data_IF_725311782750
#
_entry.id   IF_725311782750
#
_cell.length_a   1.000
_cell.length_b   1.000
_cell.length_c   1.000
_cell.angle_alpha   90.00
_cell.angle_beta   90.00
_cell.angle_gamma   90.00
#
_symmetry.space_group_name_H-M   'P 1'
#
loop_
_entity.id
_entity.type
_entity.pdbx_description
1 polymer ?
#
# COMPACT_ATOMS: atom_id res chain seq x y z
N UNK A 1 -24.30 -28.15 1.40
CA UNK A 1 -23.59 -27.48 1.92
C UNK A 1 -24.30 -26.14 1.70
N UNK A 2 -24.33 -25.31 2.73
CA UNK A 2 -24.99 -24.06 2.96
C UNK A 2 -24.96 -23.09 2.07
N UNK A 3 -25.96 -22.47 0.99
CA UNK A 3 -25.40 -21.93 -0.26
C UNK A 3 -24.99 -20.14 0.00
N UNK A 4 -25.28 -19.69 1.39
CA UNK A 4 -24.62 -18.71 1.62
C UNK A 4 -22.77 -18.60 1.80
N UNK A 5 -22.91 -19.78 2.52
CA UNK A 5 -21.19 -20.21 2.72
C UNK A 5 -20.82 -20.69 1.27
N UNK A 6 -21.22 -20.70 0.18
CA UNK A 6 -20.60 -20.58 -1.36
C UNK A 6 -20.90 -19.42 -1.56
N UNK A 7 -21.87 -18.95 -1.55
CA UNK A 7 -21.58 -17.31 -2.26
C UNK A 7 -20.53 -16.27 -1.62
N UNK A 8 -20.77 -16.49 -0.08
CA UNK A 8 -19.49 -16.01 0.44
C UNK A 8 -18.18 -16.10 -0.36
N UNK A 9 -17.75 -17.70 0.27
CA UNK A 9 -16.62 -17.68 -0.50
C UNK A 9 -15.85 -17.77 -2.11
N UNK A 10 -17.19 -17.91 -2.89
CA UNK A 10 -17.35 -16.88 -4.53
C UNK A 10 -16.86 -15.56 -4.34
N UNK A 11 -17.39 -14.85 -3.45
CA UNK A 11 -17.55 -13.46 -3.20
C UNK A 11 -15.80 -12.59 -2.89
N UNK A 12 -15.66 -13.27 -2.09
CA UNK A 12 -14.20 -13.24 -1.63
C UNK A 12 -13.30 -13.93 -2.54
N UNK A 13 -13.36 -15.03 -3.01
CA UNK A 13 -12.32 -15.41 -4.09
C UNK A 13 -12.41 -14.17 -5.17
N UNK A 14 -13.44 -13.51 -5.45
CA UNK A 14 -13.73 -12.30 -6.65
C UNK A 14 -12.78 -11.76 -6.24
N UNK A 15 -13.03 -11.45 -4.87
CA UNK A 15 -12.42 -9.93 -3.84
C UNK A 15 -10.53 -10.19 -3.96
N UNK A 16 -10.05 -11.63 -3.86
CA UNK A 16 -8.87 -11.85 -3.65
C UNK A 16 -8.30 -11.81 -5.27
N UNK A 17 -8.83 -12.49 -6.39
CA UNK A 17 -8.90 -12.00 -8.23
C UNK A 17 -8.38 -10.92 -8.23
N UNK A 18 -9.11 -9.66 -7.78
CA UNK A 18 -9.14 -8.56 -7.68
C UNK A 18 -8.16 -7.74 -7.30
N UNK A 19 -7.81 -7.83 -5.91
CA UNK A 19 -6.82 -7.42 -5.30
C UNK A 19 -5.18 -8.11 -5.61
N UNK A 20 -5.47 -9.51 -6.35
CA UNK A 20 -3.69 -9.63 -6.69
C UNK A 20 -3.75 -9.14 -8.06
N UNK A 21 -4.31 -8.61 -8.91
CA UNK A 21 -4.65 -8.46 -10.52
C UNK A 21 -4.32 -6.56 -10.20
N UNK A 22 -4.47 -5.87 -8.97
CA UNK A 22 -3.81 -4.65 -8.23
C UNK A 22 -2.33 -4.63 -8.59
N UNK A 23 -1.48 -5.97 -8.75
CA UNK A 23 -0.13 -6.57 -8.74
C UNK A 23 -0.05 -5.43 -10.22
N UNK A 24 -0.60 -5.82 -11.04
CA UNK A 24 -0.24 -5.37 -12.61
C UNK A 24 -0.31 -4.06 -12.64
N UNK A 25 -1.31 -3.41 -12.11
CA UNK A 25 -1.89 -1.71 -11.49
C UNK A 25 -0.08 -1.49 -10.96
N UNK A 26 0.22 -2.18 -9.68
CA UNK A 26 1.47 -1.23 -9.70
C UNK A 26 2.42 -1.05 -10.14
N UNK A 27 2.70 -2.62 -11.56
CA UNK A 27 3.66 -2.64 -12.19
C UNK A 27 3.39 -1.39 -13.00
N UNK A 28 2.26 -1.35 -13.66
CA UNK A 28 2.06 -0.25 -14.56
C UNK A 28 2.93 1.40 -14.31
N UNK A 29 1.59 1.50 -12.59
CA UNK A 29 2.33 2.71 -12.32
C UNK A 29 3.58 3.06 -11.72
N UNK A 30 4.49 2.15 -11.19
CA UNK A 30 5.64 2.37 -10.76
C UNK A 30 6.21 2.73 -11.81
N UNK A 31 6.56 1.30 -13.10
CA UNK A 31 7.50 1.73 -13.89
C UNK A 31 6.80 2.65 -14.82
N UNK A 32 5.68 2.98 -15.07
CA UNK A 32 5.63 4.59 -15.55
C UNK A 32 6.29 5.92 -15.04
N UNK A 33 6.06 5.62 -13.60
CA UNK A 33 6.47 6.82 -12.79
C UNK A 33 8.04 6.66 -12.45
N UNK A 34 8.64 5.78 -13.25
CA UNK A 34 10.19 5.69 -12.75
C UNK A 34 10.88 5.86 -14.00
N UNK A 35 12.63 6.08 -14.06
CA UNK A 35 12.67 6.19 -15.41
C UNK A 35 12.93 5.00 -16.25
N UNK A 36 12.92 5.26 -17.03
CA UNK A 36 12.39 3.52 -18.30
C UNK A 36 13.97 2.71 -18.20
N UNK A 37 15.34 3.48 -18.23
CA UNK A 37 16.24 2.33 -17.25
C UNK A 37 16.08 1.12 -16.67
N UNK A 38 14.54 1.15 -15.43
CA UNK A 38 14.82 0.80 -14.61
C UNK A 38 12.97 -0.01 -15.17
N UNK A 39 12.60 0.20 -16.41
CA UNK A 39 11.19 -0.54 -15.61
C UNK A 39 11.27 -2.01 -16.04
N UNK A 40 11.84 -2.75 -16.68
CA UNK A 40 11.94 -4.65 -16.50
C UNK A 40 12.85 -4.67 -15.44
N UNK A 41 13.22 -4.28 -14.14
CA UNK A 41 13.78 -4.34 -12.57
C UNK A 41 12.52 -4.41 -11.64
N UNK A 42 11.77 -2.63 -12.82
CA UNK A 42 10.39 -2.67 -11.58
C UNK A 42 9.26 -3.36 -11.87
N UNK A 43 8.98 -3.98 -13.07
CA UNK A 43 8.11 -5.29 -13.44
C UNK A 43 8.39 -6.79 -13.17
N UNK A 44 9.68 -6.83 -12.67
CA UNK A 44 10.15 -8.43 -12.39
C UNK A 44 10.24 -8.48 -10.56
N UNK A 45 10.65 -7.32 -10.03
CA UNK A 45 10.83 -7.69 -9.07
C UNK A 45 9.31 -7.33 -8.39
N UNK A 46 8.10 -6.70 -9.14
CA UNK A 46 6.89 -6.69 -8.33
C UNK A 46 6.65 -8.50 -8.03
N UNK A 47 6.63 -9.19 -8.96
CA UNK A 47 6.41 -10.57 -9.37
C UNK A 47 6.84 -11.60 -8.60
N UNK A 48 8.61 -11.18 -8.04
CA UNK A 48 9.20 -12.04 -7.63
C UNK A 48 8.97 -11.90 -6.23
N UNK A 49 8.78 -10.37 -5.63
CA UNK A 49 8.87 -10.30 -4.62
C UNK A 49 7.35 -10.55 -4.08
N UNK A 50 6.17 -10.73 -4.63
CA UNK A 50 4.66 -11.11 -4.55
C UNK A 50 4.73 -13.08 -4.41
N UNK A 51 5.62 -13.90 -5.27
CA UNK A 51 5.89 -15.06 -5.07
C UNK A 51 6.12 -15.26 -3.38
N UNK A 52 7.39 -14.71 -3.16
CA UNK A 52 8.43 -14.68 -2.09
C UNK A 52 7.72 -14.49 -0.83
N UNK A 53 6.84 -13.18 -0.62
CA UNK A 53 5.75 -12.72 -0.07
C UNK A 53 4.62 -13.73 0.41
N UNK A 54 4.02 -14.78 -0.51
CA UNK A 54 3.21 -15.90 -0.37
C UNK A 54 4.14 -16.91 0.31
N UNK A 55 4.95 -17.41 -0.28
CA UNK A 55 5.61 -18.93 0.70
C UNK A 55 5.70 -18.16 2.01
N UNK A 56 6.33 -16.75 2.40
CA UNK A 56 6.39 -16.51 3.69
C UNK A 56 5.20 -16.43 4.51
N UNK A 57 4.15 -15.99 3.78
CA UNK A 57 2.61 -15.63 4.48
C UNK A 57 2.34 -17.35 4.86
N UNK A 58 2.34 -18.34 3.82
CA UNK A 58 2.06 -19.86 3.84
C UNK A 58 2.64 -20.29 5.33
N UNK A 59 4.07 -19.82 5.42
CA UNK A 59 5.10 -20.27 6.24
C UNK A 59 4.42 -20.09 7.62
N UNK A 60 4.51 -19.17 7.75
CA UNK A 60 4.20 -17.99 8.79
C UNK A 60 3.23 -16.79 9.48
N UNK A 61 3.16 -16.09 8.38
CA UNK A 61 2.25 -15.20 8.32
C UNK A 61 0.87 -15.23 8.64
N UNK A 62 0.07 -15.83 8.17
CA UNK A 62 -1.19 -16.19 8.35
C UNK A 62 -1.38 -16.80 9.57
N UNK A 63 -0.51 -17.50 10.02
CA UNK A 63 -0.48 -17.91 12.01
C UNK A 63 -0.12 -17.21 12.82
N UNK A 64 0.67 -15.65 12.58
CA UNK A 64 0.91 -14.73 13.57
C UNK A 64 0.13 -13.95 13.42
N UNK A 65 -1.01 -14.11 11.77
CA UNK A 65 -2.09 -12.99 12.17
C UNK A 65 -3.49 -13.30 12.96
N UNK A 66 -3.65 -14.55 12.52
CA UNK A 66 -5.12 -15.23 13.09
C UNK A 66 -5.13 -17.13 13.59
N UNK A 67 -3.74 -17.37 13.75
CA UNK A 67 -3.59 -18.25 14.76
C UNK A 67 -4.29 -17.79 16.29
N UNK A 68 -4.53 -19.52 16.95
CA UNK A 68 -5.03 -19.28 18.12
C UNK A 68 -3.64 -19.26 19.20
N UNK A 69 -4.10 -19.17 20.32
CA UNK A 69 -3.19 -19.24 21.47
C UNK A 69 -2.28 -17.89 21.21
N UNK A 70 -2.69 -16.98 20.54
CA UNK A 70 -2.33 -15.63 20.30
C UNK A 70 -1.62 -14.94 21.84
N UNK A 71 -0.70 -13.99 21.95
CA UNK A 71 0.20 -13.31 23.05
C UNK A 71 -0.19 -11.79 22.64
N UNK A 72 0.52 -10.95 22.83
CA UNK A 72 0.37 -9.58 22.72
C UNK A 72 0.63 -9.22 21.31
N UNK A 73 1.76 -10.19 20.62
CA UNK A 73 2.24 -9.70 19.43
C UNK A 73 1.32 -10.23 18.17
N UNK A 74 1.63 -11.55 18.33
CA UNK A 74 1.15 -12.62 17.27
C UNK A 74 0.27 -13.42 17.78
N UNK A 75 -0.62 -14.30 16.70
CA UNK A 75 -0.87 -15.88 16.97
C UNK A 75 -0.07 -16.81 16.85
N UNK A 76 -0.13 -17.89 17.72
CA UNK A 76 0.77 -19.22 17.60
C UNK A 76 0.04 -20.22 17.05
N UNK A 77 -0.29 -20.16 16.03
CA UNK A 77 -0.86 -21.66 15.35
C UNK A 77 -1.33 -21.72 13.96
N UNK A 78 -1.79 -22.50 13.32
CA UNK A 78 -1.88 -22.13 11.69
C UNK A 78 -0.73 -22.19 10.82
N UNK A 79 0.49 -22.33 11.25
CA UNK A 79 1.70 -22.79 10.28
C UNK A 79 1.84 -23.46 9.29
N UNK A 80 2.38 -22.99 8.27
CA UNK A 80 2.14 -24.58 6.95
C UNK A 80 1.12 -24.35 6.52
N UNK A 81 0.07 -23.78 6.30
CA UNK A 81 -1.40 -23.72 6.42
C UNK A 81 -1.99 -24.75 5.05
N UNK A 82 -2.44 -25.83 5.35
CA UNK A 82 -2.52 -27.39 4.76
C UNK A 82 -3.81 -27.07 3.74
N UNK A 83 -4.96 -25.90 4.30
CA UNK A 83 -6.14 -25.74 3.50
C UNK A 83 -6.83 -26.59 4.68
N UNK A 84 -7.17 -26.83 5.50
CA UNK A 84 -8.01 -27.07 6.47
C UNK A 84 -9.34 -25.88 6.77
N UNK A 85 -10.45 -26.71 7.05
CA UNK A 85 -11.81 -25.67 7.58
C UNK A 85 -10.96 -24.94 9.33
N UNK A 86 -11.53 -23.91 9.34
CA UNK A 86 -11.13 -22.95 10.42
C UNK A 86 -12.25 -22.94 10.81
N UNK A 87 -12.27 -23.13 12.58
CA UNK A 87 -13.76 -23.29 13.00
C UNK A 87 -14.43 -21.51 12.97
N UNK A 88 -15.97 -21.90 13.05
CA UNK A 88 -16.45 -20.20 12.72
C UNK A 88 -16.37 -19.59 11.51
N UNK A 89 -16.08 -20.43 10.86
CA UNK A 89 -16.04 -19.62 9.11
C UNK A 89 -17.52 -19.46 8.41
N UNK A 90 -17.70 -18.29 7.72
CA UNK A 90 -18.82 -18.24 7.30
C UNK A 90 -18.69 -18.43 5.59
N UNK A 91 -16.91 -19.12 5.08
CA UNK A 91 -17.05 -18.58 4.00
C UNK A 91 -15.21 -20.21 3.97
N UNK A 92 -15.17 -20.59 2.72
CA UNK A 92 -14.12 -21.64 2.73
C UNK A 92 -12.66 -20.60 3.55
N UNK A 93 -11.77 -21.43 4.07
CA UNK A 93 -11.29 -20.79 4.85
C UNK A 93 -9.47 -20.59 4.39
N UNK A 94 -9.66 -21.71 2.79
CA UNK A 94 -8.37 -21.11 1.94
C UNK A 94 -8.67 -20.16 1.14
N UNK A 95 -10.25 -19.97 0.52
CA UNK A 95 -10.44 -18.90 0.07
C UNK A 95 -10.03 -17.57 0.98
N UNK A 96 -10.33 -17.57 2.02
CA UNK A 96 -10.30 -16.77 3.62
C UNK A 96 -8.45 -15.88 3.60
N UNK A 97 -7.46 -17.21 3.52
CA UNK A 97 -6.26 -17.41 2.98
C UNK A 97 -5.75 -16.90 2.08
N UNK A 98 -6.47 -16.70 0.39
CA UNK A 98 -5.54 -16.40 -0.40
C UNK A 98 -6.26 -14.78 -0.47
N UNK A 99 -7.42 -14.69 0.06
CA UNK A 99 -7.90 -12.97 0.02
C UNK A 99 -6.66 -12.15 1.08
N UNK A 100 -6.67 -12.53 1.96
CA UNK A 100 -5.53 -12.05 3.17
C UNK A 100 -4.14 -12.10 2.94
N UNK A 101 -3.57 -13.71 2.07
CA UNK A 101 -2.28 -13.35 1.55
C UNK A 101 -1.88 -12.16 0.50
N UNK A 102 -3.05 -11.68 -0.37
CA UNK A 102 -3.36 -10.69 -1.29
C UNK A 102 -2.52 -9.40 -1.01
N UNK A 103 -3.95 -9.33 0.44
CA UNK A 103 -3.17 -7.69 1.30
C UNK A 103 -1.75 -7.71 1.47
N UNK A 104 -1.46 -8.81 2.19
CA UNK A 104 0.19 -9.09 2.71
C UNK A 104 1.05 -8.30 1.76
N UNK A 105 0.93 -9.12 0.05
CA UNK A 105 1.15 -8.76 -0.95
C UNK A 105 1.18 -7.16 -1.36
N UNK A 106 -0.07 -6.55 -0.87
CA UNK A 106 -0.52 -5.23 -1.42
C UNK A 106 0.76 -4.65 -0.69
N UNK A 107 0.70 -4.52 1.06
CA UNK A 107 1.53 -4.05 1.80
C UNK A 107 3.01 -3.70 1.70
N UNK A 108 3.67 -5.00 0.67
CA UNK A 108 5.07 -5.22 1.13
C UNK A 108 5.40 -4.43 -0.66
N UNK A 109 4.44 -4.36 -1.73
CA UNK A 109 5.01 -3.67 -2.69
C UNK A 109 4.65 -1.93 -2.61
N UNK A 110 3.99 -2.00 -1.72
CA UNK A 110 3.85 -0.24 -0.85
C UNK A 110 5.51 0.24 -0.55
N UNK A 111 6.05 -0.84 0.30
CA UNK A 111 7.29 -0.91 1.55
C UNK A 111 8.26 -0.76 0.38
N UNK A 112 8.02 -1.14 -0.44
CA UNK A 112 9.32 -1.73 -1.83
C UNK A 112 9.65 -0.09 -2.93
N UNK A 113 8.28 0.78 -2.86
CA UNK A 113 7.92 1.70 -3.72
C UNK A 113 9.33 2.51 -3.32
N UNK A 114 9.94 2.81 -2.07
CA UNK A 114 10.90 3.32 -1.33
C UNK A 114 12.30 2.68 -1.55
N UNK A 115 12.49 1.48 -2.42
CA UNK A 115 13.56 1.24 -2.81
C UNK A 115 13.98 1.52 -3.98
N UNK A 116 13.01 1.73 -5.34
CA UNK A 116 12.98 1.91 -6.41
C UNK A 116 13.97 2.77 -7.11
N UNK A 117 14.50 2.39 -8.23
CA UNK A 117 15.83 3.06 -8.79
C UNK A 117 17.08 3.20 -8.46
N UNK A 118 17.39 2.32 -7.11
CA UNK A 118 18.57 2.72 -6.39
C UNK A 118 18.96 1.70 -5.33
N UNK A 119 17.93 0.75 -5.21
CA UNK A 119 18.44 -0.65 -4.28
C UNK A 119 18.87 -1.90 -4.60
N UNK A 120 19.56 -2.76 -3.83
CA UNK A 120 20.03 -4.18 -4.96
C UNK A 120 19.03 -4.95 -4.58
N UNK A 121 18.82 -5.97 -5.83
CA UNK A 121 17.87 -7.12 -5.91
C UNK A 121 18.14 -7.70 -4.79
N UNK A 122 19.11 -8.31 -3.93
CA UNK A 122 18.82 -8.92 -2.85
C UNK A 122 18.71 -8.09 -1.49
N UNK A 123 18.36 -6.88 -1.54
CA UNK A 123 17.63 -6.03 -0.35
C UNK A 123 16.68 -6.82 -0.75
N UNK A 124 15.85 -6.34 -1.71
CA UNK A 124 14.35 -6.36 -2.14
C UNK A 124 14.21 -7.94 -1.49
N UNK A 125 14.57 -9.27 -1.68
CA UNK A 125 14.80 -10.40 -1.49
C UNK A 125 13.99 -10.57 0.13
N UNK A 126 15.27 -10.38 1.02
CA UNK A 126 15.66 -9.82 2.23
C UNK A 126 14.72 -9.46 3.38
N UNK A 127 14.68 -7.79 3.02
CA UNK A 127 13.37 -7.08 2.76
C UNK A 127 12.16 -7.91 2.87
N UNK A 128 11.80 -8.59 1.85
CA UNK A 128 10.62 -9.21 1.93
C UNK A 128 10.04 -10.24 2.82
N UNK A 129 11.48 -11.29 2.55
CA UNK A 129 11.25 -12.20 3.56
C UNK A 129 10.78 -11.74 5.35
N UNK A 130 11.39 -10.70 5.47
CA UNK A 130 11.48 -9.98 6.97
C UNK A 130 10.17 -9.33 6.99
N UNK A 131 10.22 -8.71 6.20
CA UNK A 131 9.02 -7.21 6.34
C UNK A 131 7.62 -8.70 6.03
N UNK A 132 7.07 -9.35 5.30
CA UNK A 132 5.92 -10.66 5.34
C UNK A 132 6.25 -11.45 6.72
N UNK A 133 7.41 -11.59 7.66
CA UNK A 133 7.43 -12.13 8.45
C UNK A 133 7.41 -11.74 9.80
N UNK A 134 8.01 -10.64 9.62
CA UNK A 134 8.28 -9.78 11.08
C UNK A 134 7.09 -8.02 11.62
N UNK A 135 7.23 -7.71 10.10
CA UNK A 135 6.23 -6.57 9.99
C UNK A 135 5.03 -6.54 9.79
N UNK A 136 4.67 -7.11 8.79
CA UNK A 136 3.02 -7.03 8.46
C UNK A 136 1.96 -7.67 9.76
N UNK A 137 2.40 -9.18 9.46
CA UNK A 137 1.56 -9.69 10.71
C UNK A 137 1.31 -9.53 12.13
N UNK A 138 2.51 -8.66 12.61
CA UNK A 138 2.04 -8.32 13.68
C UNK A 138 0.87 -7.00 13.99
N UNK A 139 1.10 -6.33 12.93
CA UNK A 139 0.21 -4.93 12.88
C UNK A 139 -1.24 -5.71 12.31
N UNK A 140 -1.19 -6.50 11.84
CA UNK A 140 -2.41 -7.36 10.81
C UNK A 140 -3.08 -8.12 12.31
N UNK A 141 -2.23 -8.77 13.07
CA UNK A 141 -2.82 -9.39 14.41
C UNK A 141 -3.23 -8.74 15.54
N UNK A 142 -2.52 -7.17 15.44
CA UNK A 142 -3.54 -6.19 16.34
C UNK A 142 -4.59 -6.10 16.12
N UNK A 143 -4.99 -5.86 14.75
CA UNK A 143 -6.42 -5.04 14.09
C UNK A 143 -7.26 -5.84 13.72
N UNK A 144 -6.64 -7.08 13.04
CA UNK A 144 -7.76 -7.80 12.29
C UNK A 144 -7.71 -9.56 13.10
N UNK A 145 -6.66 -9.60 13.64
CA UNK A 145 -6.56 -10.77 14.29
C UNK A 145 -6.81 -11.41 15.58
N UNK A 146 -7.74 -10.39 15.85
CA UNK A 146 -8.56 -10.16 17.20
C UNK A 146 -7.42 -9.81 18.70
N UNK A 147 -5.98 -9.17 17.99
CA UNK A 147 -5.35 -8.23 18.81
C UNK A 147 -5.86 -7.34 19.72
N UNK A 148 -4.95 -7.11 20.62
CA UNK A 148 -5.19 -5.23 21.72
C UNK A 148 -5.75 -4.44 20.87
N UNK A 149 -5.45 -3.94 20.23
CA UNK A 149 -6.28 -2.28 19.10
C UNK A 149 -7.60 -3.61 19.02
N UNK A 150 -7.72 -3.60 18.43
CA UNK A 150 -9.11 -4.55 18.02
C UNK A 150 -9.91 -4.38 19.28
N UNK A 151 -9.72 -5.35 20.18
CA UNK A 151 -10.08 -5.14 21.97
C UNK A 151 -10.65 -4.07 22.38
N UNK A 152 -9.31 -2.96 22.08
CA UNK A 152 -9.99 -1.55 21.90
C UNK A 152 -10.99 -0.59 21.05
N UNK A 153 -11.45 -1.60 20.03
CA UNK A 153 -12.29 -1.19 19.20
C UNK A 153 -12.05 -0.40 17.75
N UNK A 154 -10.39 -0.42 17.71
CA UNK A 154 -9.99 0.27 16.33
C UNK A 154 -10.90 -0.20 15.30
N UNK A 155 -11.22 0.78 14.82
CA UNK A 155 -11.63 0.34 13.24
C UNK A 155 -10.81 0.74 12.19
N UNK A 156 -10.48 -0.50 11.14
CA UNK A 156 -9.97 -0.29 10.07
C UNK A 156 -10.57 -1.31 9.39
N UNK A 157 -11.29 -1.01 8.24
CA UNK A 157 -12.09 -2.09 7.22
C UNK A 157 -11.50 -2.81 6.68
N UNK A 158 -10.42 -2.25 5.78
CA UNK A 158 -10.20 -2.80 4.80
C UNK A 158 -8.64 -2.93 4.74
N UNK A 159 -8.01 -1.46 5.83
CA UNK A 159 -6.53 -1.94 6.53
C UNK A 159 -5.91 -0.52 5.40
N UNK A 160 -6.33 0.73 5.79
CA UNK A 160 -5.77 2.15 5.65
C UNK A 160 -4.58 2.22 6.59
N UNK A 161 -4.51 1.63 8.06
CA UNK A 161 -3.29 1.22 8.86
C UNK A 161 -2.68 -0.22 8.56
N UNK A 162 -3.14 -1.03 8.70
CA UNK A 162 -3.28 -2.48 8.48
C UNK A 162 -1.71 -2.76 6.99
N UNK A 163 -2.71 -2.40 6.03
CA UNK A 163 -1.35 -2.62 4.80
C UNK A 163 -1.18 -0.76 4.36
N UNK A 164 -1.56 0.36 4.51
CA UNK A 164 -1.14 1.43 3.87
C UNK A 164 -0.11 2.08 4.38
N UNK A 165 -0.65 2.60 6.16
CA UNK A 165 0.64 2.88 6.63
C UNK A 165 1.77 2.15 6.72
N UNK A 166 1.42 0.91 7.11
CA UNK A 166 2.40 -0.21 7.85
C UNK A 166 3.78 -0.44 6.08
N UNK A 167 2.98 -0.33 5.17
CA UNK A 167 4.13 -0.48 3.85
C UNK A 167 4.46 0.78 3.79
N UNK A 168 3.85 2.40 3.96
CA UNK A 168 4.31 3.50 4.06
C UNK A 168 5.53 3.78 4.93
N UNK A 169 5.12 3.21 6.07
CA UNK A 169 6.44 3.15 7.25
C UNK A 169 7.62 2.32 6.68
N UNK A 170 7.64 1.74 6.34
CA UNK A 170 8.43 0.78 6.09
C UNK A 170 8.88 1.35 4.56
N UNK A 171 8.53 1.81 3.45
CA UNK A 171 8.94 2.54 2.41
C UNK A 171 9.93 4.30 3.25
N UNK A 172 9.57 4.34 3.83
CA UNK A 172 9.84 5.89 4.79
C UNK A 172 11.65 5.06 5.36
N UNK A 173 11.63 4.32 6.11
CA UNK A 173 12.91 3.47 6.50
C UNK A 173 13.61 3.26 5.67
N UNK A 174 13.50 3.46 4.30
CA UNK A 174 13.93 2.95 3.12
C UNK A 174 14.60 4.08 2.59
N UNK A 175 14.00 4.89 2.32
CA UNK A 175 14.25 6.16 1.79
C UNK A 175 14.98 6.55 2.72
N UNK A 176 14.89 7.26 3.71
CA UNK A 176 16.04 7.20 4.63
C UNK A 176 17.27 6.39 4.62
N UNK A 177 17.07 5.50 4.86
CA UNK A 177 18.31 4.41 4.63
C UNK A 177 19.31 4.49 3.09
N UNK A 178 18.64 4.83 2.27
CA UNK A 178 19.18 4.89 0.90
C UNK A 178 19.50 5.90 0.37
N UNK A 179 19.14 6.90 1.30
CA UNK A 179 18.99 8.34 0.65
C UNK A 179 18.54 8.85 -0.82
N UNK A 180 18.82 9.99 -1.09
CA UNK A 180 17.98 10.69 -2.30
C UNK A 180 18.76 9.67 -3.93
N UNK A 181 18.13 9.75 -5.01
CA UNK A 181 18.58 8.82 -6.40
C UNK A 181 19.39 10.16 -6.89
N UNK A 182 20.42 9.86 -7.53
CA UNK A 182 21.69 10.96 -7.78
C UNK A 182 20.70 11.91 -8.54
N UNK A 183 21.52 13.11 -8.58
CA UNK A 183 20.62 14.45 -9.60
C UNK A 183 19.19 14.67 -8.52
N UNK A 184 18.97 13.99 -7.73
CA UNK A 184 17.69 14.35 -6.84
C UNK A 184 17.73 16.00 -6.15
N UNK A 185 18.52 16.39 -5.91
CA UNK A 185 18.86 17.34 -5.37
C UNK A 185 20.36 18.46 -5.70
N UNK A 186 20.35 19.70 -5.72
CA UNK A 186 21.32 20.37 -6.01
C UNK A 186 22.52 20.52 -4.69
N UNK A 187 23.67 21.15 -5.34
CA UNK A 187 24.29 21.84 -4.21
C UNK A 187 23.58 22.50 -2.99
N UNK A 188 22.83 23.35 -3.95
CA UNK A 188 22.29 24.47 -3.14
C UNK A 188 21.06 24.05 -2.31
N UNK A 189 20.51 22.48 -2.29
CA UNK A 189 19.25 21.75 -1.87
C UNK A 189 17.90 22.16 -2.77
N UNK A 190 18.22 22.98 -3.78
CA UNK A 190 17.11 22.58 -4.65
C UNK A 190 16.67 21.49 -5.07
N UNK A 191 15.19 21.18 -5.28
CA UNK A 191 15.15 19.84 -5.96
C UNK A 191 14.73 19.57 -7.36
N UNK A 192 15.32 18.72 -8.31
CA UNK A 192 15.32 18.78 -9.41
C UNK A 192 14.38 17.85 -9.87
N UNK A 193 13.17 17.56 -10.62
CA UNK A 193 12.09 16.75 -11.13
C UNK A 193 12.78 15.76 -11.66
N UNK A 194 12.77 14.84 -11.31
CA UNK A 194 12.98 13.46 -11.97
C UNK A 194 11.62 12.63 -12.38
N UNK A 195 11.48 13.24 -13.66
CA UNK A 195 10.17 12.59 -14.37
C UNK A 195 10.02 10.94 -14.96
N UNK A 196 8.84 10.44 -15.08
CA UNK A 196 8.37 9.11 -15.04
C UNK A 196 8.77 8.86 -16.46
N UNK A 197 8.75 7.79 -16.97
CA UNK A 197 9.07 7.81 -18.56
C UNK A 197 7.76 7.74 -19.12
N UNK A 198 6.61 7.16 -18.62
CA UNK A 198 5.23 6.97 -19.34
C UNK A 198 4.19 7.69 -18.27
N UNK A 199 3.58 8.43 -18.80
CA UNK A 199 2.44 8.54 -17.52
C UNK A 199 1.12 7.75 -18.48
N UNK A 200 1.02 7.43 -19.87
CA UNK A 200 0.12 6.61 -19.76
C UNK A 200 -0.07 5.19 -19.26
N UNK A 201 0.93 4.57 -18.69
CA UNK A 201 0.87 3.80 -18.40
C UNK A 201 1.06 3.78 -16.79
N UNK A 202 1.06 5.00 -15.87
CA UNK A 202 1.25 5.64 -14.52
C UNK A 202 -0.43 5.53 -14.62
N UNK A 203 -1.00 5.87 -15.51
CA UNK A 203 -3.19 6.00 -15.68
C UNK A 203 -3.66 4.83 -15.61
N UNK A 204 -3.06 3.77 -16.53
CA UNK A 204 -3.64 2.70 -16.73
C UNK A 204 -3.33 1.84 -15.42
N UNK A 205 -1.95 2.17 -14.82
CA UNK A 205 -1.95 1.73 -13.61
C UNK A 205 -2.62 1.97 -12.42
N UNK A 206 -3.33 3.50 -12.33
CA UNK A 206 -4.24 3.47 -11.37
C UNK A 206 -5.50 3.10 -11.42
N UNK A 207 -6.44 3.25 -13.30
CA UNK A 207 -6.77 2.86 -13.20
C UNK A 207 -7.05 0.73 -12.99
N UNK A 208 -6.46 0.30 -13.33
CA UNK A 208 -6.31 -0.55 -12.67
C UNK A 208 -6.39 -1.16 -11.07
N UNK A 209 -5.35 -0.30 -10.13
CA UNK A 209 -5.86 -0.16 -9.44
C UNK A 209 -7.11 0.14 -8.40
N UNK A 210 -7.77 1.07 -9.03
CA UNK A 210 -9.15 1.79 -8.89
C UNK A 210 -10.14 0.64 -9.12
N UNK A 211 -10.06 -0.51 -9.76
CA UNK A 211 -10.70 -1.41 -10.14
C UNK A 211 -10.76 -2.53 -9.18
N UNK A 212 -9.59 -2.72 -9.48
CA UNK A 212 -9.10 -3.43 -7.84
C UNK A 212 -9.48 -3.62 -6.09
N UNK A 213 -9.45 -1.98 -6.01
CA UNK A 213 -9.81 -1.33 -5.10
C UNK A 213 -11.61 -1.98 -4.57
N UNK A 214 -12.33 -2.57 -5.49
CA UNK A 214 -13.93 -3.05 -5.06
C UNK A 214 -14.01 -3.69 -4.81
N UNK A 215 -12.61 -5.06 -5.44
CA UNK A 215 -11.98 -6.15 -4.68
C UNK A 215 -11.39 -5.98 -2.71
N UNK A 216 -10.51 -4.92 -2.64
CA UNK A 216 -10.21 -4.54 -1.34
C UNK A 216 -10.83 -4.64 -0.59
N UNK A 217 -12.13 -3.52 -0.93
CA UNK A 217 -12.74 -2.66 0.20
C UNK A 217 -13.92 -3.50 0.55
N UNK A 218 -14.69 -3.36 -1.10
CA UNK A 218 -15.86 -4.49 -0.89
C UNK A 218 -15.88 -5.93 -0.55
N UNK A 219 -14.57 -6.69 -0.82
CA UNK A 219 -14.29 -8.05 -0.87
C UNK A 219 -14.20 -8.12 0.51
N UNK A 220 -13.64 -6.98 1.30
CA UNK A 220 -13.59 -7.11 3.38
C UNK A 220 -15.06 -7.03 3.90
N UNK A 221 -15.91 -7.24 2.94
CA UNK A 221 -17.24 -7.60 3.99
C UNK A 221 -17.25 -8.93 3.98
N UNK A 222 -16.65 -9.64 3.40
CA UNK A 222 -16.36 -11.32 3.24
C UNK A 222 -17.59 -11.98 3.71
N UNK A 223 -18.75 -11.36 3.29
CA UNK A 223 -20.21 -11.64 3.48
C UNK A 223 -20.98 -11.05 1.87
N UNK A 224 -21.87 -11.94 1.52
CA UNK A 224 -22.62 -11.35 0.63
C UNK A 224 -23.89 -10.53 1.49
N UNK A 225 -23.93 -11.10 2.35
CA UNK A 225 -25.11 -10.48 3.67
C UNK A 225 -25.68 -8.74 2.57
N UNK A 226 -26.98 -8.96 2.62
CA UNK A 226 -27.90 -7.49 2.48
C UNK A 226 -27.14 -6.63 1.43
N UNK A 227 -26.26 -7.47 0.73
CA UNK A 227 -25.60 -6.56 -0.66
C UNK A 227 -25.00 -5.65 0.20
N UNK A 228 -24.56 -5.37 1.50
CA UNK A 228 -23.39 -4.59 1.96
C UNK A 228 -22.41 -4.04 1.28
N UNK A 229 -22.12 -5.11 0.64
CA UNK A 229 -20.57 -5.07 -0.61
C UNK A 229 -20.57 -3.77 -1.43
N UNK A 230 -21.95 -3.52 -2.12
CA UNK A 230 -22.59 -2.55 -2.92
C UNK A 230 -22.82 -1.43 -2.44
N UNK A 231 -22.63 -1.02 -1.10
CA UNK A 231 -22.92 0.20 -0.30
C UNK A 231 -21.15 0.68 0.02
N UNK A 232 -20.39 -0.53 0.33
CA UNK A 232 -18.78 -0.22 0.47
C UNK A 232 -18.21 0.73 -0.94
N UNK A 233 -18.65 -0.45 -2.35
CA UNK A 233 -17.81 -0.28 -3.22
C UNK A 233 -18.47 1.26 -3.98
N UNK A 234 -19.70 1.95 -3.34
CA UNK A 234 -20.08 3.05 -3.50
C UNK A 234 -19.37 4.17 -3.02
N UNK A 235 -19.01 3.82 -1.68
CA UNK A 235 -18.18 4.59 -1.30
C UNK A 235 -16.90 4.87 -1.42
N UNK A 236 -16.30 3.35 -1.70
CA UNK A 236 -14.97 3.72 -2.23
C UNK A 236 -14.89 4.42 -3.76
N UNK A 237 -15.82 4.53 -4.52
CA UNK A 237 -15.63 5.33 -5.35
C UNK A 237 -16.10 6.31 -5.64
N UNK A 238 -16.48 6.89 -4.74
CA UNK A 238 -16.89 8.01 -4.71
C UNK A 238 -16.02 8.78 -3.96
N UNK A 239 -15.22 8.31 -2.73
CA UNK A 239 -13.64 9.02 -2.42
C UNK A 239 -12.44 9.19 -3.01
N UNK A 240 -12.48 7.79 -4.41
CA UNK A 240 -11.47 7.93 -5.38
C UNK A 240 -11.60 9.41 -6.32
N UNK A 241 -13.12 9.18 -7.12
CA UNK A 241 -13.31 10.48 -8.22
C UNK A 241 -13.48 11.86 -6.99
N UNK A 242 -13.61 11.90 -5.89
CA UNK A 242 -13.32 13.17 -4.79
C UNK A 242 -12.09 13.58 -4.86
N UNK A 243 -11.05 12.69 -4.34
CA UNK A 243 -9.65 12.63 -4.41
C UNK A 243 -9.49 13.24 -5.47
N UNK A 244 -9.56 12.44 -6.45
CA UNK A 244 -8.88 12.91 -8.18
C UNK A 244 -9.67 14.67 -8.85
N UNK A 245 -11.05 14.84 -8.18
CA UNK A 245 -11.03 16.11 -8.29
C UNK A 245 -10.39 17.26 -7.56
N UNK A 246 -10.27 17.04 -6.20
CA UNK A 246 -9.64 17.45 -5.18
C UNK A 246 -8.34 18.00 -5.62
N UNK A 247 -7.13 16.95 -6.28
CA UNK A 247 -6.22 17.06 -6.53
C UNK A 247 -6.19 17.48 -7.87
N UNK A 248 -6.69 17.67 -8.39
CA UNK A 248 -6.51 18.49 -9.86
C UNK A 248 -6.72 20.06 -10.02
N UNK A 249 -7.87 20.25 -8.73
CA UNK A 249 -8.08 21.13 -8.32
C UNK A 249 -7.21 22.42 -7.85
N UNK A 250 -6.11 21.89 -6.44
CA UNK A 250 -5.59 22.54 -6.01
C UNK A 250 -4.30 22.34 -6.92
N UNK A 251 -4.18 21.26 -7.55
CA UNK A 251 -2.81 21.11 -8.88
C UNK A 251 -2.69 22.51 -9.96
N UNK A 252 -4.04 22.89 -9.98
CA UNK A 252 -4.38 24.20 -11.14
C UNK A 252 -4.27 25.41 -10.23
N UNK A 253 -4.84 25.73 -9.11
CA UNK A 253 -5.09 26.62 -8.22
C UNK A 253 -3.27 27.40 -8.20
N UNK A 254 -2.37 25.96 -7.72
CA UNK A 254 -0.93 26.35 -7.10
C UNK A 254 -0.23 26.29 -8.23
N UNK A 255 -0.18 25.55 -9.29
CA UNK A 255 0.61 25.48 -10.37
C UNK A 255 0.11 26.64 -11.69
N UNK A 256 -0.95 26.96 -11.69
CA UNK A 256 -1.35 27.53 -13.09
C UNK A 256 -1.69 26.79 -14.06
N UNK A 257 -1.46 24.92 -13.78
CA UNK A 257 -2.18 24.20 -14.25
C UNK A 257 -2.37 23.12 -13.51
N UNK A 258 -3.18 21.79 -14.28
CA UNK A 258 -3.61 20.71 -14.09
C UNK A 258 -2.16 19.69 -14.17
N UNK A 259 -1.69 19.06 -13.58
CA UNK A 259 -0.81 17.86 -13.33
C UNK A 259 -1.31 16.82 -13.34
N UNK A 260 -1.07 16.10 -14.42
CA UNK A 260 -1.72 14.58 -14.30
C UNK A 260 -1.20 13.72 -12.91
N UNK A 261 0.22 13.52 -13.03
CA UNK A 261 0.38 12.39 -11.19
C UNK A 261 -0.27 12.98 -10.69
N UNK A 262 -0.27 14.51 -10.17
CA UNK A 262 -1.10 15.14 -8.73
C UNK A 262 -2.34 14.32 -8.85
N UNK A 263 -3.03 14.09 -10.13
CA UNK A 263 -4.36 14.21 -9.80
C UNK A 263 -4.53 12.59 -9.75
N UNK A 264 -3.29 11.43 -10.39
CA UNK A 264 -3.83 10.07 -10.23
C UNK A 264 -2.80 9.82 -9.35
N UNK A 265 -2.26 10.52 -8.33
CA UNK A 265 -1.95 10.21 -6.98
C UNK A 265 -3.03 11.05 -6.11
N UNK A 266 -4.00 11.92 -6.46
CA UNK A 266 -5.43 12.09 -5.55
C UNK A 266 -6.27 11.20 -5.47
N UNK A 267 -6.41 10.17 -7.22
CA UNK A 267 -7.38 9.17 -7.25
C UNK A 267 -7.17 7.93 -6.01
N UNK A 268 -5.91 7.72 -5.79
CA UNK A 268 -5.09 6.75 -4.90
C UNK A 268 -5.30 7.07 -3.83
N UNK A 269 -5.08 8.40 -3.18
CA UNK A 269 -4.76 8.72 -2.18
C UNK A 269 -6.80 9.08 -1.46
N UNK A 270 -7.42 8.89 -2.37
CA UNK A 270 -8.58 9.07 -1.77
C UNK A 270 -9.24 7.52 -1.80
N UNK A 271 -8.82 6.52 -2.42
CA UNK A 271 -8.90 4.99 -2.43
C UNK A 271 -8.73 4.40 -1.55
N UNK A 272 -7.26 5.11 -0.73
CA UNK A 272 -6.40 5.05 0.67
C UNK A 272 -7.23 4.82 1.79
N UNK A 273 -7.86 6.90 1.62
CA UNK A 273 -8.32 7.12 2.71
C UNK A 273 -9.47 6.60 2.94
N UNK A 274 -10.39 6.31 2.16
CA UNK A 274 -11.84 5.45 2.44
C UNK A 274 -11.43 4.30 2.85
N UNK A 275 -10.24 3.61 2.79
CA UNK A 275 -10.48 1.87 3.03
C UNK A 275 -10.19 1.71 4.62
N UNK A 276 -10.08 2.49 5.13
CA UNK A 276 -10.57 2.17 6.47
C UNK A 276 -12.02 2.18 6.93
N UNK A 277 -12.60 3.16 6.62
CA UNK A 277 -14.24 3.97 6.96
C UNK A 277 -15.26 3.80 5.98
N UNK A 278 -14.53 3.16 4.90
CA UNK A 278 -15.61 2.60 3.92
C UNK A 278 -16.82 1.99 4.21
N UNK A 279 -17.06 0.83 5.14
CA UNK A 279 -18.19 0.48 5.75
C UNK A 279 -18.79 1.09 7.60
N UNK A 280 -17.59 2.35 7.54
CA UNK A 280 -18.76 3.09 8.89
C UNK A 280 -19.30 4.34 8.67
N UNK A 281 -18.91 4.94 7.28
CA UNK A 281 -19.39 5.94 6.93
C UNK A 281 -20.65 6.13 6.10
N UNK A 282 -21.34 7.72 5.97
CA UNK A 282 -22.15 7.52 4.70
C UNK A 282 -21.16 8.07 3.47
N UNK A 283 -22.18 8.50 2.69
CA UNK A 283 -21.87 8.43 0.91
C UNK A 283 -21.22 9.89 1.30
N UNK A 284 -22.28 10.88 1.82
CA UNK A 284 -21.68 12.34 2.00
C UNK A 284 -19.76 12.07 2.53
N UNK A 285 -19.95 11.69 3.99
CA UNK A 285 -18.57 11.32 4.25
C UNK A 285 -17.58 10.71 3.34
N UNK A 286 -17.62 9.66 2.83
CA UNK A 286 -16.90 9.15 1.45
C UNK A 286 -15.98 10.03 0.64
N UNK A 287 -17.08 11.04 0.12
CA UNK A 287 -16.72 12.64 -0.19
C UNK A 287 -15.97 13.20 -0.05
N UNK A 288 -16.40 13.65 1.31
CA UNK A 288 -15.71 14.80 2.18
C UNK A 288 -13.99 14.25 2.55
N UNK A 289 -13.96 12.79 2.88
CA UNK A 289 -12.63 11.94 3.07
C UNK A 289 -11.58 12.11 1.77
N UNK A 290 -12.79 11.41 0.50
CA UNK A 290 -11.64 11.76 -0.18
C UNK A 290 -11.14 12.92 -0.49
N UNK A 291 -12.38 13.87 -0.91
CA UNK A 291 -11.91 15.18 -1.25
C UNK A 291 -10.31 16.06 -0.02
N UNK A 292 -10.57 15.88 1.09
CA UNK A 292 -9.56 16.05 2.09
C UNK A 292 -8.11 15.32 1.85
N UNK A 293 -8.22 14.24 1.25
CA UNK A 293 -6.99 13.26 0.81
C UNK A 293 -6.28 13.71 -0.33
N UNK A 294 -7.32 14.72 -1.33
CA UNK A 294 -6.69 14.99 -2.53
C UNK A 294 -5.97 15.89 -2.28
N UNK A 295 -6.18 16.67 -1.71
CA UNK A 295 -5.14 17.89 -0.61
C UNK A 295 -4.34 17.79 -0.25
N UNK A 296 -4.66 16.53 0.72
CA UNK A 296 -3.47 15.97 1.26
C UNK A 296 -2.22 15.50 0.66
N UNK A 297 -2.59 14.91 -0.23
CA UNK A 297 -1.32 14.19 -0.93
C UNK A 297 -0.50 15.34 -1.58
N UNK A 298 -0.97 16.60 -2.20
CA UNK A 298 -0.74 17.46 -2.91
C UNK A 298 0.85 18.15 -2.21
N UNK A 299 0.11 18.48 -1.37
CA UNK A 299 0.67 19.23 0.04
C UNK A 299 2.11 18.47 0.23
N UNK A 300 1.36 17.12 0.96
CA UNK A 300 2.88 15.76 1.66
C UNK A 300 3.55 15.74 0.58
N UNK A 301 3.71 15.52 -0.58
CA UNK A 301 4.24 15.59 -1.63
C UNK A 301 5.76 16.45 -1.51
N UNK A 302 5.11 17.70 -1.48
CA UNK A 302 6.14 18.90 -1.24
C UNK A 302 6.87 18.87 0.55
N UNK A 303 6.21 18.13 1.16
CA UNK A 303 6.53 18.30 2.51
C UNK A 303 7.74 17.44 2.44
N UNK A 304 7.76 16.19 1.80
CA UNK A 304 8.70 15.28 1.49
C UNK A 304 10.14 15.79 0.79
N UNK A 305 9.39 16.41 -0.03
CA UNK A 305 10.57 16.72 -1.22
C UNK A 305 11.19 18.21 -0.50
N UNK A 306 10.98 18.86 0.32
CA UNK A 306 11.40 19.88 1.28
C UNK A 306 12.04 18.94 2.32
N UNK A 307 12.07 18.20 3.05
CA UNK A 307 12.59 17.14 4.19
C UNK A 307 13.86 16.40 3.21
N UNK A 308 14.10 16.70 2.10
CA UNK A 308 15.05 15.89 1.09
C UNK A 308 15.01 14.62 1.15
N UNK A 309 13.49 14.07 1.27
CA UNK A 309 13.00 12.51 1.38
C UNK A 309 13.14 12.35 -0.13
N UNK A 310 13.33 11.20 -0.76
CA UNK A 310 13.28 11.28 -2.02
C UNK A 310 12.52 9.78 -2.11
N UNK A 311 11.23 9.59 -2.48
CA UNK A 311 10.38 8.92 -3.15
C UNK A 311 9.61 9.29 -4.19
N UNK A 312 10.13 7.93 -4.47
CA UNK A 312 10.34 8.00 -6.80
C UNK A 312 8.78 7.89 -6.70
N UNK A 313 7.70 7.00 -6.22
CA UNK A 313 6.48 6.87 -6.50
C UNK A 313 5.50 7.59 -5.22
N UNK A 314 5.70 8.42 -4.56
CA UNK A 314 5.00 8.90 -3.79
C UNK A 314 4.66 7.92 -2.92
N UNK A 315 4.77 6.78 -2.44
CA UNK A 315 4.15 5.72 -1.49
C UNK A 315 3.98 6.60 -0.10
N UNK A 316 5.12 7.28 0.47
CA UNK A 316 4.62 8.15 1.76
C UNK A 316 3.73 9.06 1.35
N UNK A 317 3.11 9.70 0.78
CA UNK A 317 2.45 10.45 0.71
C UNK A 317 1.14 10.27 0.36
N UNK A 318 1.19 8.75 -1.04
CA UNK A 318 -0.23 8.41 -0.95
C UNK A 318 -0.72 7.44 0.00
N UNK A 319 0.22 6.08 0.62
CA UNK A 319 0.11 5.61 1.55
C UNK A 319 0.16 6.02 3.23
N UNK A 320 1.12 6.93 3.08
CA UNK A 320 1.09 6.87 4.51
C UNK A 320 0.70 8.55 4.96
N UNK A 321 0.62 9.69 4.33
CA UNK A 321 -0.27 11.17 4.98
C UNK A 321 -1.56 10.30 4.82
N UNK A 322 -2.25 9.72 3.26
CA UNK A 322 -4.19 9.66 3.13
C UNK A 322 -3.95 8.54 4.29
N UNK A 323 -3.37 7.47 4.58
CA UNK A 323 -3.55 5.68 5.32
C UNK A 323 -3.71 6.30 6.70
N UNK A 324 -2.90 7.88 7.27
CA UNK A 324 -3.02 7.82 8.82
C UNK A 324 -4.73 9.23 8.37
N UNK A 325 -4.99 9.99 7.74
CA UNK A 325 -6.15 10.82 7.42
C UNK A 325 -7.36 9.66 7.66
N UNK A 326 -7.13 8.45 6.86
CA UNK A 326 -8.04 7.75 6.33
C UNK A 326 -8.64 7.00 7.52
N UNK A 327 -7.61 6.61 8.89
CA UNK A 327 -8.07 5.77 9.76
C UNK A 327 -8.23 6.57 10.80
N UNK A 328 -8.01 8.23 10.63
CA UNK A 328 -8.55 9.21 11.78
C UNK A 328 -9.97 9.44 11.00
N UNK A 329 -10.16 9.43 9.93
CA UNK A 329 -11.73 9.84 9.27
C UNK A 329 -12.40 9.26 10.33
N UNK A 330 -12.73 7.42 10.60
CA UNK A 330 -13.48 6.94 11.08
C UNK A 330 -13.53 7.36 12.58
N UNK A 331 -12.64 8.03 12.80
CA UNK A 331 -13.14 8.74 14.53
C UNK A 331 -13.47 9.79 14.76
N UNK A 332 -13.89 10.43 13.20
CA UNK A 332 -14.98 12.13 13.19
C UNK A 332 -16.10 11.68 12.38
N UNK A 333 -16.13 10.59 11.70
CA UNK A 333 -17.31 10.29 10.91
C UNK A 333 -18.10 9.06 10.67
N UNK A 334 -17.81 8.01 11.67
CA UNK A 334 -18.16 6.73 11.76
C UNK A 334 -19.68 6.88 12.46
N UNK A 335 -21.09 6.70 11.59
CA UNK A 335 -22.03 6.31 11.99
C UNK A 335 -22.47 5.41 13.10
N UNK A 336 -23.47 5.96 13.99
CA UNK A 336 -23.99 4.84 15.20
C UNK A 336 -24.37 3.29 14.00
N UNK A 337 -25.20 3.73 13.64
CA UNK A 337 -25.80 2.57 12.69
C UNK A 337 -24.77 1.46 12.12
N UNK A 338 -23.63 2.26 11.40
CA UNK A 338 -22.16 1.47 10.67
C UNK A 338 -21.39 1.30 11.48
N UNK A 339 -21.00 1.39 12.65
CA UNK A 339 -19.90 1.59 13.76
C UNK A 339 -20.26 -0.26 14.54
N UNK A 340 -19.78 -1.68 13.54
CA UNK A 340 -20.03 -2.85 13.93
C UNK A 340 -18.91 -2.88 14.62
N UNK A 341 -18.02 -2.08 14.63
CA UNK A 341 -16.65 -2.02 15.89
C UNK A 341 -16.74 -0.82 16.17
N UNK A 342 -15.92 -0.86 17.91
CA UNK A 342 -15.53 0.35 18.40
C UNK A 342 -16.84 1.66 18.29
N UNK A 343 -16.86 2.44 18.30
CA UNK A 343 -17.74 3.70 18.92
C UNK A 343 -18.24 4.58 17.65
N UNK A 344 -19.34 5.42 17.34
CA UNK A 344 -19.36 6.52 16.56
C UNK A 344 -18.52 7.40 16.61
N UNK A 345 -18.34 8.53 15.58
CA UNK A 345 -17.28 9.52 15.78
C UNK A 345 -17.87 10.55 16.49
N UNK A 346 -17.06 11.39 16.15
CA UNK A 346 -16.80 12.38 16.95
C UNK A 346 -18.55 13.49 16.41
N UNK A 347 -18.59 13.68 14.87
CA UNK A 347 -19.76 14.26 14.68
C UNK A 347 -21.09 13.67 14.82
N UNK A 348 -21.21 12.45 14.97
CA UNK A 348 -22.29 11.46 15.51
C UNK A 348 -22.35 11.53 16.83
N UNK A 349 -21.43 12.25 17.91
CA UNK A 349 -21.70 12.19 19.12
C UNK A 349 -21.33 10.73 20.25
N UNK A 350 -20.40 10.56 19.60
CA UNK A 350 -19.08 9.74 20.21
C UNK A 350 -18.21 9.76 21.12
N UNK A 351 -17.94 11.64 20.87
CA UNK A 351 -16.99 11.99 21.70
C UNK A 351 -15.72 12.02 21.20
N UNK A 352 -14.47 12.42 22.17
CA UNK A 352 -13.37 12.16 22.02
C UNK A 352 -12.60 10.60 21.59
N UNK A 353 -13.36 9.65 22.21
CA UNK A 353 -13.14 8.24 22.27
C UNK A 353 -12.55 7.62 21.42
N UNK A 354 -13.35 7.12 20.33
CA UNK A 354 -13.33 6.60 18.90
C UNK A 354 -12.12 7.41 18.16
N UNK A 355 -11.65 8.64 18.24
CA UNK A 355 -11.04 9.63 17.52
C UNK A 355 -9.09 9.28 18.67
N UNK A 356 -9.57 8.98 19.70
CA UNK A 356 -8.27 8.26 20.58
C UNK A 356 -7.89 7.08 20.14
N UNK A 357 -8.78 6.48 19.97
CA UNK A 357 -8.18 4.98 19.69
C UNK A 357 -7.83 4.76 18.03
N UNK A 358 -7.96 5.33 16.95
CA UNK A 358 -7.64 5.45 15.70
C UNK A 358 -5.91 6.33 15.88
N UNK A 359 -6.19 7.50 16.35
CA UNK A 359 -5.02 7.95 16.80
C UNK A 359 -4.06 6.99 17.30
N UNK A 360 -4.44 6.65 18.71
CA UNK A 360 -3.16 5.38 19.30
C UNK A 360 -3.11 4.63 18.21
N UNK A 361 -4.11 3.66 17.27
CA UNK A 361 -3.38 2.82 16.11
C UNK A 361 -2.57 3.02 15.65
N UNK A 362 -2.83 4.60 15.03
CA UNK A 362 -1.97 5.23 13.97
C UNK A 362 -0.57 5.26 14.64
N UNK A 363 -0.58 5.28 15.86
CA UNK A 363 0.83 6.11 16.02
C UNK A 363 1.27 4.41 16.42
N UNK A 364 0.88 3.79 17.22
CA UNK A 364 1.58 2.79 17.89
C UNK A 364 2.07 1.54 16.35
N UNK A 365 0.89 1.44 15.07
CA UNK A 365 1.65 0.43 14.22
C UNK A 365 2.25 1.18 13.26
N UNK A 366 2.36 2.37 13.21
CA UNK A 366 3.43 3.13 12.28
C UNK A 366 4.72 3.61 12.95
N UNK A 367 4.76 3.39 14.15
CA UNK A 367 5.72 3.38 14.93
C UNK A 367 6.34 1.94 15.02
N UNK A 368 5.84 0.76 15.25
CA UNK A 368 6.35 -0.36 15.00
C UNK A 368 6.72 -0.59 13.46
N UNK A 369 5.99 -0.30 12.62
CA UNK A 369 6.43 -0.67 11.32
C UNK A 369 7.56 0.37 10.82
N UNK A 370 8.30 1.19 11.57
CA UNK A 370 9.09 1.76 10.65
C UNK A 370 10.58 1.46 11.89
N UNK A 371 10.19 1.42 13.01
CA UNK A 371 11.70 1.02 13.93
C UNK A 371 11.62 -0.64 13.65
N UNK A 372 10.43 -1.23 13.91
CA UNK A 372 11.64 -2.89 12.72
C UNK A 372 12.12 -2.58 11.44
N UNK A 373 10.99 -1.90 10.37
CA UNK A 373 11.45 -2.10 9.04
C UNK A 373 13.33 -1.10 9.09
N UNK A 374 13.63 -0.26 10.01
CA UNK A 374 14.69 0.51 9.77
C UNK A 374 15.68 -0.28 10.50
N UNK A 375 15.37 -1.27 11.60
CA UNK A 375 16.18 -2.07 12.19
C UNK A 375 16.65 -2.89 11.54
N UNK A 376 15.78 -3.77 10.67
CA UNK A 376 15.85 -5.06 9.29
C UNK A 376 17.17 -4.41 8.73
N UNK A 377 16.51 -2.61 7.82
CA UNK A 377 17.53 -2.50 6.97
C UNK A 377 19.06 -1.96 7.63
N UNK A 378 18.70 -1.42 8.46
CA UNK A 378 20.03 -0.58 9.02
C UNK A 378 21.54 -2.02 9.36
N UNK A 379 20.64 -3.37 9.92
CA UNK A 379 21.28 -4.58 9.46
C UNK A 379 21.80 -5.09 8.14
N UNK A 380 20.45 -5.12 7.58
CA UNK A 380 21.29 -5.59 6.27
C UNK A 380 22.39 -4.40 5.41
N UNK A 381 22.47 -3.41 6.00
CA UNK A 381 23.37 -2.45 5.20
C UNK A 381 24.65 -2.92 5.81
N UNK A 382 24.39 -3.39 6.90
CA UNK A 382 25.83 -3.75 7.78
C UNK A 382 26.50 -4.98 7.45
N UNK A 383 25.62 -6.32 7.18
CA UNK A 383 26.02 -7.63 6.86
C UNK A 383 26.28 -7.68 5.00
N UNK A 384 24.81 -7.11 4.26
CA UNK A 384 25.24 -7.00 3.04
C UNK A 384 25.99 -6.47 2.18
N UNK A 385 26.99 -5.63 3.04
CA UNK A 385 28.10 -4.07 2.33
C UNK A 385 27.15 -3.33 1.75
N UNK A 386 26.17 -2.46 2.15
CA UNK A 386 25.27 -1.63 1.71
C UNK A 386 24.06 -1.93 1.23
N UNK A 387 23.03 -1.43 0.81
CA UNK A 387 21.68 -1.30 0.13
C UNK A 387 21.67 -0.67 -0.97
N UNK A 388 22.49 0.05 -1.48
CA UNK A 388 22.25 0.78 -2.64
C UNK A 388 23.06 0.07 -3.72
N UNK A 389 22.86 0.17 -5.26
CA UNK A 389 23.84 -0.15 -5.81
C UNK A 389 25.37 0.61 -6.20
N UNK A 390 26.31 0.62 -6.54
CA UNK A 390 27.32 1.97 -7.14
C UNK A 390 26.60 2.81 -8.38
N UNK A 391 27.64 3.68 -7.90
CA UNK A 391 27.28 5.39 -8.85
C UNK A 391 26.82 4.58 -10.10
N UNK A 392 27.47 4.02 -10.76
CA UNK A 392 27.76 3.47 -11.75
C UNK A 392 26.91 2.79 -12.27
N UNK A 393 25.64 1.74 -11.49
CA UNK A 393 24.74 0.63 -11.51
C UNK A 393 23.99 1.65 -11.28
N UNK A 394 23.76 2.67 -10.82
CA UNK A 394 22.22 3.38 -10.44
C UNK A 394 21.82 4.43 -12.27
N UNK A 395 23.67 5.19 -12.66
CA UNK A 395 23.52 5.66 -13.89
C UNK A 395 23.03 5.04 -15.05
N UNK A 396 23.92 3.60 -15.08
CA UNK A 396 23.40 2.35 -15.97
C UNK A 396 22.29 2.49 -15.81
N UNK A 397 21.55 2.27 -14.65
CA UNK A 397 19.81 1.89 -14.71
C UNK A 397 19.91 0.38 -13.90
N UNK A 398 18.93 0.06 -13.51
CA UNK A 398 18.75 -1.98 -12.73
C UNK A 398 18.42 -2.13 -13.71
N UNK A 399 17.83 -2.37 -14.55
CA UNK A 399 17.61 -3.18 -16.03
C UNK A 399 18.86 -4.21 -15.84
N UNK A 400 19.48 -3.56 -16.84
CA UNK A 400 21.03 -4.23 -16.90
C UNK A 400 22.13 -4.75 -15.54
N UNK A 401 22.19 -3.65 -14.27
CA UNK A 401 22.77 -3.78 -13.76
C UNK A 401 22.27 -4.74 -12.85
N UNK A 402 21.43 -5.23 -12.52
CA UNK A 402 20.96 -6.73 -11.81
C UNK A 402 20.18 -7.73 -12.74
N UNK A 403 19.52 -7.43 -14.13
CA UNK A 403 19.33 -8.57 -14.50
C UNK A 403 20.11 -8.63 -15.76
N UNK A 404 20.85 -7.99 -16.49
CA UNK A 404 21.38 -7.96 -17.86
C UNK A 404 20.70 -7.63 -18.97
N UNK A 405 19.63 -7.33 -18.94
CA UNK A 405 18.61 -7.01 -20.00
C UNK A 405 17.60 -5.84 -19.88
N UNK A 406 17.38 -5.19 -20.43
CA UNK A 406 16.68 -3.41 -21.05
C UNK A 406 14.85 -4.37 -21.19
N UNK A 407 14.42 -3.47 -20.10
CA UNK A 407 12.96 -3.90 -20.46
C UNK A 407 12.22 -3.11 -21.64
N UNK A 408 13.41 -2.34 -22.27
CA UNK A 408 12.51 -1.65 -23.61
C UNK A 408 13.90 -2.18 -24.07
N UNK A 409 14.18 -3.08 -24.91
CA UNK A 409 15.18 -3.28 -25.73
C UNK A 409 15.33 -2.45 -26.69
N UNK A 410 14.28 -2.00 -27.27
CA UNK A 410 14.88 -1.57 -28.93
C UNK A 410 15.13 0.01 -28.68
N UNK A 411 14.82 0.56 -27.74
CA UNK A 411 14.71 1.80 -27.36
C UNK A 411 16.44 2.07 -26.63
N UNK A 412 17.27 1.12 -26.34
CA UNK A 412 18.51 1.35 -25.84
C UNK A 412 19.51 0.66 -26.91
N UNK A 413 19.22 -0.17 -27.52
CA UNK A 413 20.33 -0.75 -28.69
C UNK A 413 20.08 0.16 -30.03
N UNK A 414 19.01 0.78 -30.30
CA UNK A 414 18.47 1.54 -31.79
C UNK A 414 19.86 2.91 -31.54
N UNK A 415 20.28 3.15 -29.92
CA UNK A 415 21.12 4.35 -29.93
C UNK A 415 22.02 3.75 -29.72
N UNK A 416 22.95 2.50 -29.55
CA UNK A 416 24.22 2.12 -29.81
C UNK A 416 24.36 1.74 -31.16
N UNK A 417 23.54 1.04 -32.00
CA UNK A 417 23.73 1.30 -33.80
C UNK A 417 24.04 2.43 -34.31
N UNK A 418 23.28 3.53 -33.67
CA UNK A 418 23.85 4.50 -34.23
C UNK A 418 25.18 5.26 -34.07
N UNK A 419 25.38 4.97 -33.20
CA UNK A 419 26.87 5.46 -32.36
C UNK A 419 27.81 4.34 -32.93
N UNK A 420 27.20 3.47 -33.52
CA UNK A 420 28.41 2.56 -34.37
C UNK A 420 28.56 2.69 -35.70
N UNK A 421 27.51 3.33 -36.37
CA UNK A 421 27.13 3.79 -37.76
C UNK A 421 27.48 5.14 -37.99
N UNK A 422 27.99 6.49 -36.89
CA UNK A 422 28.91 7.43 -36.85
C UNK A 422 30.15 7.43 -36.72
#
# INVERSE_FOLDING_TARGET
MDPIYLMNSLWVMLGAILVIFMLGGFILLEAGSTRMKNAGHIAGKTIFTFGLASLVFWAVGFGFIFGDNANFLVGLSHFFYSGYELEGMSLSSSVFFVFQLAFAGISITIALGGFAERAKLSIYLVFTVLFSALVYPVVAHWIWGGGWLAEHGKQDFAGSTVVHLTGAMAALAATILLKPRIGKYNKDGSANNIYGHNQVYTALGVLILWVGWFGFNAGSTVSVDNGFFGFVALNTNLAAGAGAVAALIISWMVLGKSDVPTMLNGALAGLVAITASCAFVDTWAAVVIGFVAGILVFYSVRFFEKRKIDDPIFALSVHGAAGIWGTLSTGFFATPELATVGLPGLFYGGGFTQLGVQLMGVAVSGAYAFIVSFIILAVAKKVMNGLRVTEEEEIMGLDISEHGSYGYPEAFVAKENDKLSS
#
